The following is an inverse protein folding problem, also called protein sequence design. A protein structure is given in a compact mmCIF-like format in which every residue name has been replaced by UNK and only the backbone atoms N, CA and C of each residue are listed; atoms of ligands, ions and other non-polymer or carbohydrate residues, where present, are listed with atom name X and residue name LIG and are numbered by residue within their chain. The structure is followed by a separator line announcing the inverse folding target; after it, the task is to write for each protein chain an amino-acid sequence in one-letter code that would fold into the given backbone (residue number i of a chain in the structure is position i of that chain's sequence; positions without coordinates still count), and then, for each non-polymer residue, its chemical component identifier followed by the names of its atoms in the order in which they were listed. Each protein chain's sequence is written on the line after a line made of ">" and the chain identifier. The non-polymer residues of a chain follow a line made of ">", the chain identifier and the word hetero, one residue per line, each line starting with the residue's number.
data_IF_297767207957
#
_entry.id   IF_297767207957
#
_cell.length_a   1.000
_cell.length_b   1.000
_cell.length_c   1.000
_cell.angle_alpha   90.00
_cell.angle_beta   90.00
_cell.angle_gamma   90.00
#
_symmetry.space_group_name_H-M   'P 1'
#
loop_
_entity.id
_entity.type
_entity.pdbx_description
1 polymer ?
#
# COMPACT_ATOMS: atom_id res chain seq x y z
N UNK A 1 23.29 1.75 5.23
CA UNK A 1 22.02 0.90 4.81
C UNK A 1 21.32 3.13 5.11
N UNK A 2 20.30 3.25 3.76
CA UNK A 2 19.30 3.97 3.88
C UNK A 2 18.70 4.67 5.27
N UNK A 3 18.58 6.30 5.53
CA UNK A 3 17.62 6.43 6.39
C UNK A 3 15.98 5.78 6.24
N UNK A 4 15.78 5.30 5.29
CA UNK A 4 14.32 5.06 4.73
C UNK A 4 14.45 3.56 5.19
N UNK A 5 15.20 2.82 5.14
CA UNK A 5 15.44 1.41 5.66
C UNK A 5 14.96 1.36 6.98
N UNK A 6 16.07 1.94 7.58
CA UNK A 6 15.91 2.00 9.09
C UNK A 6 14.85 2.52 9.85
N UNK A 7 14.18 3.38 8.90
CA UNK A 7 12.43 3.70 9.54
C UNK A 7 11.90 2.21 8.95
N UNK A 8 11.63 2.05 7.97
CA UNK A 8 11.27 0.56 7.52
C UNK A 8 11.33 -0.35 8.71
N UNK A 9 12.27 -0.60 8.42
CA UNK A 9 12.79 -2.33 9.86
C UNK A 9 12.42 -1.49 11.22
N UNK A 10 11.44 -1.12 11.69
CA UNK A 10 10.62 -0.60 12.27
C UNK A 10 9.16 -0.56 12.49
N UNK A 11 8.65 -1.81 11.83
CA UNK A 11 7.06 -1.91 11.14
C UNK A 11 6.34 -1.89 12.61
N UNK A 12 6.76 -2.50 13.96
CA UNK A 12 5.19 -1.98 14.83
C UNK A 12 5.10 -0.72 14.94
N UNK A 13 6.52 0.27 14.59
CA UNK A 13 5.93 1.92 14.83
C UNK A 13 5.34 2.53 14.39
N UNK A 14 5.45 1.77 12.61
CA UNK A 14 4.50 2.23 11.31
C UNK A 14 3.36 1.76 11.23
N UNK A 15 3.11 0.74 12.20
CA UNK A 15 1.23 -0.22 12.33
C UNK A 15 0.77 0.44 13.21
N UNK A 16 1.67 1.37 14.42
CA UNK A 16 0.93 2.36 15.20
C UNK A 16 0.84 3.15 14.74
N UNK A 17 1.36 3.63 13.95
CA UNK A 17 1.21 5.15 13.26
C UNK A 17 0.24 4.95 12.09
N UNK A 18 0.17 3.80 11.29
CA UNK A 18 -1.08 4.10 10.42
C UNK A 18 -2.48 3.59 11.08
N UNK A 19 -2.37 3.06 12.18
CA UNK A 19 -3.39 2.88 13.04
C UNK A 19 -4.15 4.11 13.43
N UNK A 20 -3.49 4.71 14.12
CA UNK A 20 -3.81 6.29 13.96
C UNK A 20 -3.87 6.96 13.24
N UNK A 21 -3.74 7.59 12.29
CA UNK A 21 -3.73 7.78 10.93
C UNK A 21 -5.25 7.37 10.78
N UNK A 22 -5.22 6.33 9.98
CA UNK A 22 -6.35 5.49 9.56
C UNK A 22 -7.84 5.88 10.43
N UNK A 23 -7.48 5.70 12.21
CA UNK A 23 -8.52 6.48 13.04
C UNK A 23 -8.61 7.95 12.73
N UNK A 24 -7.82 8.54 12.61
CA UNK A 24 -8.26 10.41 12.70
C UNK A 24 -8.51 10.59 11.82
N UNK A 25 -8.46 9.78 10.31
CA UNK A 25 -9.19 10.03 8.86
C UNK A 25 -10.52 9.99 8.89
N UNK A 26 -11.00 8.68 9.90
CA UNK A 26 -12.55 8.10 10.33
C UNK A 26 -13.00 8.90 10.88
N UNK A 27 -12.30 9.56 11.69
CA UNK A 27 -12.90 10.50 12.90
C UNK A 27 -13.19 12.13 11.71
N UNK A 28 -12.24 12.34 10.99
CA UNK A 28 -12.82 13.72 10.20
C UNK A 28 -13.40 12.88 9.25
N UNK A 29 -13.92 11.88 8.55
CA UNK A 29 -14.83 11.61 7.92
C UNK A 29 -16.14 12.36 7.29
N UNK A 30 -16.59 13.04 8.80
CA UNK A 30 -17.65 13.71 8.59
C UNK A 30 -17.82 15.24 7.97
N UNK A 31 -16.23 15.43 8.57
CA UNK A 31 -16.01 16.81 7.47
C UNK A 31 -15.56 16.46 6.17
N UNK A 32 -14.77 15.74 5.85
CA UNK A 32 -14.83 15.63 4.27
C UNK A 32 -15.95 15.47 3.60
N UNK A 33 -17.23 14.40 4.31
CA UNK A 33 -18.92 14.47 4.00
C UNK A 33 -19.12 15.99 3.21
N UNK A 34 -18.91 16.51 4.20
CA UNK A 34 -19.32 18.43 4.20
C UNK A 34 -18.68 19.57 3.15
N UNK A 35 -17.49 19.14 3.23
CA UNK A 35 -16.73 20.12 2.31
C UNK A 35 -16.47 19.10 0.93
N UNK A 36 -17.14 18.35 0.82
CA UNK A 36 -17.02 17.30 -0.37
C UNK A 36 -15.54 16.34 -0.27
N UNK A 37 -15.24 15.16 -0.85
CA UNK A 37 -13.88 14.43 -0.57
C UNK A 37 -13.12 14.91 -2.03
N UNK A 38 -13.63 15.37 -3.30
CA UNK A 38 -12.58 15.75 -4.29
C UNK A 38 -11.73 17.09 -3.35
N UNK A 39 -12.42 17.89 -2.94
CA UNK A 39 -11.67 19.23 -2.37
C UNK A 39 -11.08 18.53 -1.41
N UNK A 40 -11.54 17.72 -0.70
CA UNK A 40 -10.64 17.22 0.11
C UNK A 40 -9.30 16.35 -0.30
N UNK A 41 -9.42 15.56 -0.97
CA UNK A 41 -8.50 15.09 -2.11
C UNK A 41 -7.08 15.86 -2.25
N UNK A 42 -7.92 16.73 -2.96
CA UNK A 42 -6.60 18.13 -3.57
C UNK A 42 -6.00 18.78 -2.75
N UNK A 43 -6.24 18.64 -0.88
CA UNK A 43 -5.39 19.34 0.64
C UNK A 43 -4.58 18.02 0.62
N UNK A 44 -5.39 16.54 0.76
CA UNK A 44 -4.25 15.91 1.44
C UNK A 44 -3.09 15.20 1.05
N UNK A 45 -3.82 15.41 -0.84
CA UNK A 45 -2.98 14.51 -1.61
C UNK A 45 -1.07 14.98 -1.76
N UNK A 46 -0.79 15.80 -1.43
CA UNK A 46 0.51 16.74 -1.58
C UNK A 46 1.56 16.35 -0.42
N UNK A 47 0.44 16.74 0.55
CA UNK A 47 0.70 15.94 1.92
C UNK A 47 1.31 14.18 2.37
N UNK A 48 0.25 13.87 1.76
CA UNK A 48 -0.13 11.91 1.54
C UNK A 48 0.81 11.53 0.67
N UNK A 49 1.39 11.73 -0.63
CA UNK A 49 2.70 11.71 -1.36
C UNK A 49 3.96 11.92 -0.93
N UNK A 50 3.79 13.09 -0.45
CA UNK A 50 5.50 13.37 0.12
C UNK A 50 5.61 12.57 1.37
N UNK A 51 4.93 12.48 2.54
CA UNK A 51 4.70 11.82 3.60
C UNK A 51 5.07 10.38 3.36
N UNK A 52 4.36 9.66 2.22
CA UNK A 52 4.51 7.95 1.73
C UNK A 52 5.68 8.19 0.86
N UNK A 53 5.88 8.63 -0.24
CA UNK A 53 7.12 8.88 -1.00
C UNK A 53 8.59 8.75 0.23
N UNK A 54 8.37 9.62 1.20
CA UNK A 54 9.58 9.44 2.02
C UNK A 54 9.84 8.33 2.87
N UNK A 55 8.83 7.94 3.30
CA UNK A 55 8.81 6.39 4.40
C UNK A 55 8.63 5.36 3.43
N UNK A 56 7.97 5.23 2.63
CA UNK A 56 7.96 3.97 1.82
C UNK A 56 8.01 3.77 0.49
N UNK A 57 8.45 4.81 -0.37
CA UNK A 57 9.28 5.01 -1.77
C UNK A 57 7.09 4.75 -2.53
N UNK A 58 6.35 5.31 -1.57
CA UNK A 58 4.80 5.67 -2.55
C UNK A 58 5.18 5.75 -3.80
N UNK A 59 4.36 4.81 -4.69
CA UNK A 59 4.59 4.75 -6.24
C UNK A 59 3.01 5.32 -6.58
N UNK A 60 2.08 5.61 -5.59
CA UNK A 60 1.12 6.75 -5.90
C UNK A 60 -0.29 6.18 -6.76
N UNK A 61 -0.23 4.37 -6.39
CA UNK A 61 -1.58 3.70 -7.24
C UNK A 61 -3.13 4.22 -6.67
N UNK A 62 -2.99 4.80 -5.45
CA UNK A 62 -4.58 5.52 -5.14
C UNK A 62 -5.36 4.48 -4.27
N UNK A 63 -4.09 3.09 -4.18
CA UNK A 63 -4.85 2.07 -3.18
C UNK A 63 -3.52 1.20 -2.47
N UNK A 64 -3.93 2.33 -1.15
CA UNK A 64 -3.07 1.93 0.06
C UNK A 64 -2.93 0.36 0.45
N UNK A 65 -1.96 -0.75 0.56
CA UNK A 65 -2.05 -1.84 1.16
C UNK A 65 -1.30 -2.08 2.54
N UNK A 66 -0.44 -0.88 2.81
CA UNK A 66 0.63 -1.52 3.84
C UNK A 66 0.26 -1.99 5.00
N UNK A 67 -0.53 -2.16 5.49
CA UNK A 67 -0.93 -3.60 6.83
C UNK A 67 -0.50 -4.76 6.12
N UNK A 68 -1.33 -4.95 4.84
CA UNK A 68 -0.97 -6.30 4.04
C UNK A 68 0.16 -6.46 3.87
N UNK A 69 0.88 -5.54 3.28
CA UNK A 69 2.25 -5.86 3.28
C UNK A 69 3.86 -6.11 3.96
N UNK A 70 3.40 -5.69 5.00
CA UNK A 70 4.53 -5.93 5.79
C UNK A 70 5.03 -4.28 5.84
N UNK A 71 4.27 -3.40 5.92
CA UNK A 71 4.40 -1.43 5.77
C UNK A 71 5.76 -1.59 4.73
N UNK A 72 5.31 -2.76 3.28
CA UNK A 72 6.31 -2.30 2.07
C UNK A 72 5.09 -1.90 1.46
N UNK A 73 5.92 -0.70 0.46
CA UNK A 73 4.63 -0.55 -0.49
C UNK A 73 5.27 -1.61 -1.77
N UNK A 74 4.41 -2.34 -2.23
CA UNK A 74 4.66 -3.74 -3.58
C UNK A 74 4.58 -2.97 -4.66
N UNK A 75 3.99 -1.92 -5.15
CA UNK A 75 4.31 -1.32 -6.66
C UNK A 75 5.83 -0.70 -6.62
N UNK A 76 6.99 -0.73 -5.40
CA UNK A 76 7.79 -0.51 -5.77
C UNK A 76 8.32 -1.45 -7.10
N UNK A 77 7.66 -2.67 -6.73
CA UNK A 77 8.28 -4.01 -7.25
C UNK A 77 8.22 -3.38 -8.77
N UNK A 78 9.48 -3.79 -9.66
CA UNK A 78 9.54 -3.86 -10.83
C UNK A 78 8.73 -4.18 -11.65
N UNK A 79 7.70 -5.23 -11.18
CA UNK A 79 6.85 -6.32 -11.65
C UNK A 79 5.43 -5.47 -11.67
N UNK A 80 4.97 -4.31 -10.52
CA UNK A 80 4.05 -4.12 -10.49
C UNK A 80 3.22 -4.68 -9.76
N UNK A 81 3.76 -6.05 -8.99
CA UNK A 81 2.79 -7.25 -8.25
C UNK A 81 2.47 -6.46 -7.31
N UNK A 82 0.79 -6.78 -7.09
CA UNK A 82 -0.26 -6.30 -6.09
C UNK A 82 0.13 -7.65 -4.60
N UNK A 83 0.17 -8.94 -5.22
CA UNK A 83 0.20 -10.17 -4.34
C UNK A 83 1.56 -10.48 -5.02
N UNK A 84 2.39 -11.10 -4.18
CA UNK A 84 3.76 -12.18 -4.13
C UNK A 84 3.80 -12.96 -3.57
N UNK A 85 4.81 -14.02 -2.89
CA UNK A 85 6.10 -13.86 -3.93
C UNK A 85 6.28 -13.87 -5.48
N UNK A 86 6.86 -13.89 -6.32
CA UNK A 86 6.34 -13.98 -7.75
C UNK A 86 7.56 -15.37 -8.33
N UNK A 87 8.31 -15.91 -7.11
CA UNK A 87 9.21 -17.17 -7.47
C UNK A 87 10.09 -16.44 -8.17
N UNK A 88 10.65 -15.25 -8.77
CA UNK A 88 11.90 -14.52 -9.33
C UNK A 88 13.10 -14.46 -7.87
N UNK A 89 12.86 -15.18 -6.75
CA UNK A 89 14.03 -14.77 -5.83
C UNK A 89 15.05 -15.05 -5.89
N UNK A 90 16.39 -14.45 -6.09
CA UNK A 90 17.76 -14.69 -5.95
C UNK A 90 17.39 -15.85 -4.67
N UNK A 91 18.57 -16.41 -4.64
CA UNK A 91 19.08 -17.31 -3.42
C UNK A 91 19.36 -16.20 -1.99
N UNK A 92 20.34 -15.18 -2.16
CA UNK A 92 20.45 -14.12 -1.75
C UNK A 92 19.52 -12.84 -1.12
N UNK A 93 18.15 -13.31 -1.32
CA UNK A 93 16.73 -12.36 -1.42
C UNK A 93 16.65 -11.41 -2.32
N UNK A 94 17.31 -11.09 -3.06
CA UNK A 94 17.68 -9.81 -4.21
C UNK A 94 16.25 -10.46 -5.50
N UNK A 95 16.10 -9.33 -6.19
CA UNK A 95 15.09 -9.56 -7.47
C UNK A 95 15.57 -9.91 -9.04
N UNK A 96 14.88 -10.84 -9.59
CA UNK A 96 15.40 -11.99 -10.56
C UNK A 96 16.16 -10.61 -11.19
N UNK A 97 14.80 -9.51 -11.93
CA UNK A 97 14.92 -7.91 -12.72
C UNK A 97 15.43 -7.64 -12.30
N UNK A 98 15.86 -7.07 -11.13
CA UNK A 98 17.42 -6.13 -10.98
C UNK A 98 18.07 -6.23 -9.93
N UNK A 99 19.25 -7.64 -9.97
CA UNK A 99 19.82 -8.07 -9.22
C UNK A 99 20.70 -7.45 -8.12
N UNK A 100 20.13 -6.07 -7.94
CA UNK A 100 20.97 -4.81 -6.95
C UNK A 100 20.09 -4.25 -6.12
N UNK A 101 18.69 -4.86 -6.52
CA UNK A 101 17.60 -4.48 -5.52
C UNK A 101 17.37 -5.93 -4.66
N UNK A 102 17.01 -5.40 -3.23
CA UNK A 102 16.13 -6.77 -2.41
C UNK A 102 15.13 -6.51 -2.89
N UNK A 103 14.73 -8.17 -2.60
CA UNK A 103 13.10 -8.53 -2.98
C UNK A 103 11.94 -7.79 -2.07
N UNK A 104 11.30 -6.81 -2.30
CA UNK A 104 10.35 -6.57 -1.82
C UNK A 104 9.19 -7.40 -1.02
N UNK A 105 8.87 -8.37 -1.80
CA UNK A 105 8.28 -9.24 -1.02
C UNK A 105 8.84 -10.50 -0.01
N UNK A 106 10.43 -9.95 0.02
CA UNK A 106 11.01 -10.43 1.04
C UNK A 106 10.82 -10.10 2.26
N UNK A 107 11.40 -7.99 2.21
CA UNK A 107 11.33 -7.17 2.77
C UNK A 107 10.21 -7.08 3.28
N UNK A 108 8.82 -6.73 3.03
CA UNK A 108 7.26 -7.23 3.23
C UNK A 108 7.11 -8.56 4.32
N UNK A 109 7.79 -9.69 3.74
CA UNK A 109 7.46 -10.94 4.72
C UNK A 109 8.22 -10.97 6.25
N UNK A 110 9.97 -10.93 6.02
CA UNK A 110 10.61 -9.89 7.51
C UNK A 110 9.56 -9.07 8.21
N UNK A 111 9.56 -8.11 7.78
CA UNK A 111 8.76 -6.76 8.48
C UNK A 111 7.02 -7.23 9.03
N UNK A 112 6.37 -8.38 8.52
CA UNK A 112 5.63 -8.79 8.89
C UNK A 112 5.93 -9.57 10.25
N UNK A 113 6.69 -10.24 9.82
CA UNK A 113 6.99 -11.54 11.15
C UNK A 113 7.61 -10.45 12.10
N UNK A 114 7.65 -9.05 11.98
CA UNK A 114 7.78 -7.83 13.03
C UNK A 114 6.87 -6.85 13.34
N UNK A 115 5.66 -7.24 13.07
CA UNK A 115 4.60 -6.51 12.92
C UNK A 115 3.50 -7.52 14.20
N UNK A 116 2.85 -6.66 15.18
CA UNK A 116 2.08 -7.48 16.27
C UNK A 116 0.33 -7.19 15.83
N UNK A 117 0.44 -6.00 14.81
CA UNK A 117 -1.30 -6.12 14.75
C UNK A 117 -1.69 -6.83 13.55
N UNK A 118 -0.94 -6.33 12.39
CA UNK A 118 -1.52 -6.85 11.15
C UNK A 118 -0.77 -8.01 10.56
N UNK A 119 0.38 -8.56 10.72
CA UNK A 119 1.46 -9.34 10.66
C UNK A 119 0.86 -10.27 9.96
N UNK A 120 0.26 -11.20 10.15
CA UNK A 120 -0.89 -12.48 9.43
C UNK A 120 -1.53 -12.08 8.24
N UNK A 121 -1.97 -10.55 7.92
CA UNK A 121 -2.75 -10.14 7.06
C UNK A 121 -2.16 -10.25 5.54
N UNK A 122 -0.30 -10.89 5.34
CA UNK A 122 0.67 -10.93 4.46
C UNK A 122 0.07 -12.15 4.28
N UNK A 123 -0.76 -13.00 4.19
CA UNK A 123 -1.74 -13.86 3.48
C UNK A 123 -2.66 -13.77 3.16
N UNK A 124 -3.32 -12.40 3.03
CA UNK A 124 -4.69 -12.19 2.68
C UNK A 124 -4.11 -11.61 1.25
N UNK A 125 -4.90 -12.40 0.39
CA UNK A 125 -5.39 -12.01 -1.15
C UNK A 125 -5.88 -10.65 -1.67
N UNK A 126 -5.69 -9.84 -2.23
CA UNK A 126 -5.59 -8.07 -2.39
C UNK A 126 -6.36 -8.70 -3.80
N UNK A 127 -7.37 -7.92 -4.31
CA UNK A 127 -7.56 -7.84 -5.54
C UNK A 127 -6.75 -6.48 -6.54
N UNK A 128 -6.81 -6.94 -8.25
CA UNK A 128 -6.13 -6.25 -8.81
C UNK A 128 -5.84 -4.92 -8.55
N UNK A 129 -5.14 -4.25 -8.94
CA UNK A 129 -5.05 -2.53 -8.86
C UNK A 129 -5.70 -1.93 -9.53
N UNK A 130 -6.83 -1.27 -9.37
CA UNK A 130 -7.50 -0.35 -10.31
C UNK A 130 -6.57 1.06 -10.53
N UNK A 131 -5.76 1.02 -11.85
CA UNK A 131 -5.40 1.71 -12.24
C UNK A 131 -5.78 3.41 -12.71
N UNK A 132 -6.91 3.53 -12.51
CA UNK A 132 -7.43 4.27 -13.05
C UNK A 132 -7.97 5.56 -11.39
N UNK A 133 -7.60 4.47 -10.55
CA UNK A 133 -6.87 5.37 -9.32
C UNK A 133 -5.68 5.98 -9.21
N UNK A 134 -4.94 5.96 -10.05
CA UNK A 134 -3.58 6.59 -10.14
C UNK A 134 -3.37 7.96 -10.07
N UNK A 135 -2.20 7.91 -9.08
CA UNK A 135 -2.13 9.92 -8.73
C UNK A 135 -3.38 10.27 -7.98
N UNK A 136 -3.84 9.41 -7.63
CA UNK A 136 -5.20 9.93 -6.60
C UNK A 136 -5.06 9.58 -5.21
N UNK A 137 -5.52 10.67 -4.48
CA UNK A 137 -5.29 10.14 -2.46
C UNK A 137 -5.77 8.87 -2.15
N UNK A 138 -5.16 8.03 -1.51
CA UNK A 138 -5.58 6.41 -1.53
C UNK A 138 -6.14 6.62 -0.27
N UNK A 139 -5.90 7.91 0.65
CA UNK A 139 -7.21 8.08 2.31
C UNK A 139 -8.35 8.18 1.46
N UNK A 140 -8.63 9.24 0.66
CA UNK A 140 -9.85 9.26 0.01
C UNK A 140 -10.62 8.73 -0.25
N UNK A 141 -10.12 7.37 -1.33
CA UNK A 141 -10.33 6.42 -2.12
C UNK A 141 -10.99 5.31 -0.89
N UNK A 142 -10.03 5.07 -0.06
CA UNK A 142 -10.14 4.43 1.11
C UNK A 142 -11.83 4.79 2.01
N UNK A 143 -11.90 6.10 2.25
CA UNK A 143 -12.91 6.54 3.06
C UNK A 143 -14.29 6.36 2.14
N UNK A 144 -14.11 6.23 1.23
CA UNK A 144 -15.43 6.33 -0.22
C UNK A 144 -15.80 5.20 -0.80
N UNK A 145 -14.65 4.09 -0.43
CA UNK A 145 -14.73 2.89 -0.36
C UNK A 145 -14.44 2.35 -1.57
N UNK A 146 -13.95 3.22 -2.80
CA UNK A 146 -13.69 3.35 -4.12
C UNK A 146 -12.67 2.34 -4.49
N UNK A 147 -11.75 2.32 -3.36
CA UNK A 147 -10.43 1.49 -3.77
C UNK A 147 -10.81 -0.12 -3.61
N UNK A 148 -12.22 -0.27 -2.96
CA UNK A 148 -12.20 -1.67 -2.33
C UNK A 148 -13.31 -2.35 -3.88
N UNK A 149 -13.66 -1.38 -4.99
CA UNK A 149 -14.82 -1.34 -6.45
C UNK A 149 -13.94 -2.22 -7.13
N UNK A 150 -14.05 -3.69 -7.20
CA UNK A 150 -13.49 -4.46 -7.90
C UNK A 150 -14.80 -4.40 -9.26
N UNK A 151 -14.22 -4.13 -10.42
CA UNK A 151 -15.12 -4.36 -11.74
C UNK A 151 -15.76 -6.14 -11.19
N UNK A 152 -16.91 -5.90 -11.54
CA UNK A 152 -18.03 -6.97 -11.48
C UNK A 152 -17.34 -7.76 -13.14
N UNK A 153 -16.50 -9.06 -13.25
CA UNK A 153 -15.96 -9.30 -14.41
C UNK A 153 -17.65 -9.70 -14.51
N UNK A 154 -18.63 -8.99 -15.69
CA UNK A 154 -19.66 -9.99 -16.11
C UNK A 154 -19.48 -11.30 -16.96
N UNK A 155 -19.51 -12.55 -16.65
CA UNK A 155 -19.60 -13.78 -17.01
C UNK A 155 -19.53 -13.87 -18.48
N UNK A 156 -18.00 -13.69 -19.64
CA UNK A 156 -18.05 -14.36 -20.30
C UNK A 156 -20.02 -15.49 -20.44
N UNK A 157 -20.82 -15.21 -21.92
CA UNK A 157 -21.66 -15.94 -22.18
C UNK A 157 -21.41 -16.72 -22.77
N UNK A 158 -21.01 -18.24 -22.19
CA UNK A 158 -20.54 -19.48 -22.45
C UNK A 158 -20.74 -19.63 -24.08
N UNK A 159 -20.69 -19.48 -25.21
CA UNK A 159 -21.14 -19.94 -26.56
C UNK A 159 -21.15 -21.10 -26.82
#
# INVERSE_FOLDING_TARGET
>A
MSLRRAIQDRPHALEKMWQFAEWALHRLNPLFARVGYERSARIILPAEDLGKKLVFNCQLCGQCILHYTGMTCPMTCPKNLRNGPCGGVRLNGHCEVKPEMRCVWVDAYERSRNMSIWGQEILTEQPPVNWQLKDSSSWINMLTGVDRRTREVEPEAKT
#
